data_IF_889685690386
#
_entry.id   IF_889685690386
#
_cell.length_a   1.000
_cell.length_b   1.000
_cell.length_c   1.000
_cell.angle_alpha   90.00
_cell.angle_beta   90.00
_cell.angle_gamma   90.00
#
_symmetry.space_group_name_H-M   'P 1'
#
loop_
_entity.id
_entity.type
_entity.pdbx_description
1 polymer ?
#
# COMPACT_ATOMS: atom_id res chain seq x y z
N UNK A 1 -28.62 16.89 8.73
CA UNK A 1 -28.71 15.08 8.53
C UNK A 1 -27.63 14.61 7.64
N UNK A 2 -26.62 15.76 7.24
CA UNK A 2 -25.37 15.63 6.34
C UNK A 2 -23.82 14.98 7.07
N UNK A 3 -23.55 15.56 8.06
CA UNK A 3 -22.47 15.54 8.70
C UNK A 3 -22.39 13.43 8.88
N UNK A 4 -23.61 13.14 10.16
CA UNK A 4 -23.33 11.89 9.63
C UNK A 4 -23.25 10.76 8.79
N UNK A 5 -23.35 10.90 7.43
CA UNK A 5 -23.50 10.26 6.60
C UNK A 5 -21.79 10.23 6.18
N UNK A 6 -21.37 11.49 5.86
CA UNK A 6 -19.90 11.96 5.55
C UNK A 6 -18.87 11.14 6.48
N UNK A 7 -19.40 11.22 7.79
CA UNK A 7 -18.08 10.48 8.71
C UNK A 7 -18.50 9.14 8.23
N UNK A 8 -19.56 8.54 8.60
CA UNK A 8 -19.78 7.02 7.77
C UNK A 8 -19.02 6.86 7.27
N UNK A 9 -18.83 7.22 6.13
CA UNK A 9 -18.48 6.78 4.48
C UNK A 9 -16.87 7.29 4.73
N UNK A 10 -16.11 8.23 5.09
CA UNK A 10 -14.89 7.89 5.34
C UNK A 10 -14.38 6.95 6.61
N UNK A 11 -14.61 6.35 7.79
CA UNK A 11 -14.92 5.31 8.53
C UNK A 11 -14.76 4.12 7.51
N UNK A 12 -15.55 4.06 7.18
CA UNK A 12 -15.75 2.89 6.17
C UNK A 12 -14.68 2.58 4.89
N UNK A 13 -14.33 3.57 4.28
CA UNK A 13 -13.06 3.72 3.28
C UNK A 13 -11.78 3.73 4.27
N UNK A 14 -11.81 3.83 5.37
CA UNK A 14 -10.46 3.84 6.08
C UNK A 14 -10.58 2.00 6.82
N UNK A 15 -11.72 1.74 6.88
CA UNK A 15 -11.63 0.29 7.46
C UNK A 15 -11.72 -0.38 5.97
N UNK A 16 -11.58 -0.19 4.83
CA UNK A 16 -11.37 -1.16 3.82
C UNK A 16 -10.34 -1.06 3.42
N UNK A 17 -9.13 0.29 3.45
CA UNK A 17 -8.04 0.36 3.08
C UNK A 17 -7.10 -0.47 4.26
N UNK A 18 -7.76 -0.12 5.65
CA UNK A 18 -6.70 -1.33 6.12
C UNK A 18 -6.84 -2.85 6.19
N UNK A 19 -8.16 -3.28 6.01
CA UNK A 19 -8.49 -4.77 5.58
C UNK A 19 -7.69 -4.89 4.33
N UNK A 20 -6.98 -4.06 3.19
CA UNK A 20 -6.74 -4.36 2.36
C UNK A 20 -5.47 -4.62 2.32
N UNK A 21 -4.54 -3.75 3.16
CA UNK A 21 -3.41 -3.48 3.42
C UNK A 21 -2.76 -4.71 4.43
N UNK A 22 -3.37 -5.02 5.42
CA UNK A 22 -3.43 -6.12 6.36
C UNK A 22 -3.42 -7.84 5.38
N UNK A 23 -4.36 -7.57 4.85
CA UNK A 23 -4.44 -9.14 3.40
C UNK A 23 -3.36 -9.34 2.55
N UNK A 24 -2.88 -7.99 2.12
CA UNK A 24 -2.00 -7.67 0.67
C UNK A 24 -1.04 -7.11 0.89
N UNK A 25 -0.57 -6.43 1.42
CA UNK A 25 0.12 -5.45 1.63
C UNK A 25 1.83 -5.90 2.90
N UNK A 26 1.05 -5.96 3.97
CA UNK A 26 1.42 -6.93 5.44
C UNK A 26 2.81 -7.98 5.49
N UNK A 27 2.49 -8.66 4.23
CA UNK A 27 3.56 -9.59 3.78
C UNK A 27 4.86 -9.19 3.45
N UNK A 28 4.61 -7.84 3.13
CA UNK A 28 5.94 -7.30 2.99
C UNK A 28 5.97 -5.93 3.87
N UNK A 29 5.38 -5.56 3.95
CA UNK A 29 5.46 -3.85 4.68
C UNK A 29 5.29 -4.49 6.28
N UNK A 30 4.62 -5.65 6.65
CA UNK A 30 4.90 -5.88 8.25
C UNK A 30 3.16 -5.12 8.43
N UNK A 31 3.11 -5.82 9.40
CA UNK A 31 1.17 -4.87 9.66
C UNK A 31 1.29 -3.58 10.57
N UNK A 32 2.73 -2.97 10.88
CA UNK A 32 3.17 -1.87 10.75
C UNK A 32 3.47 -0.98 9.72
N UNK A 33 3.65 -1.61 8.78
CA UNK A 33 3.69 -0.80 7.53
C UNK A 33 5.03 -0.49 7.45
N UNK A 34 6.12 -0.93 8.47
CA UNK A 34 7.89 -0.51 8.50
C UNK A 34 8.66 -1.23 7.41
N UNK A 35 8.22 -1.94 6.96
CA UNK A 35 8.82 -2.92 6.15
C UNK A 35 9.76 -4.19 6.49
N UNK A 36 8.79 -4.57 7.28
CA UNK A 36 9.59 -5.90 8.24
C UNK A 36 8.45 -6.96 7.96
N UNK A 37 8.17 -7.21 6.90
CA UNK A 37 7.15 -8.33 6.58
C UNK A 37 7.39 -9.34 6.23
N UNK A 38 6.80 -10.58 6.26
CA UNK A 38 7.08 -12.15 6.40
C UNK A 38 8.22 -12.28 5.40
N UNK A 39 8.40 -11.83 4.35
CA UNK A 39 8.45 -12.02 3.28
C UNK A 39 10.02 -11.60 3.01
N UNK A 40 10.36 -10.57 3.87
CA UNK A 40 11.59 -9.33 3.58
C UNK A 40 13.04 -9.90 3.81
N UNK A 41 13.11 -11.00 4.26
CA UNK A 41 14.48 -11.93 4.63
C UNK A 41 14.32 -12.43 3.69
N UNK A 42 13.46 -12.52 2.22
CA UNK A 42 13.88 -13.23 1.06
C UNK A 42 13.78 -12.59 -0.38
N UNK A 43 13.53 -10.42 0.07
CA UNK A 43 13.90 -9.54 -1.33
C UNK A 43 15.44 -9.51 -0.97
N UNK A 44 15.69 -9.24 -2.31
CA UNK A 44 17.29 -8.59 -2.56
C UNK A 44 16.93 -7.24 -2.18
N UNK A 45 15.97 -6.58 -2.07
CA UNK A 45 15.21 -5.24 -1.18
C UNK A 45 14.52 -5.21 -0.53
N UNK A 46 14.51 -4.62 0.49
CA UNK A 46 13.81 -4.59 1.58
C UNK A 46 12.49 -3.40 1.57
N UNK A 47 11.27 -4.00 1.35
CA UNK A 47 10.29 -2.89 0.55
C UNK A 47 10.14 -1.98 2.14
N UNK A 48 9.91 -0.22 1.52
CA UNK A 48 10.42 1.27 2.20
C UNK A 48 9.42 0.74 3.84
N UNK A 49 9.31 1.89 4.59
CA UNK A 49 8.73 2.05 5.41
C UNK A 49 7.48 3.21 4.83
N UNK A 50 6.43 2.89 5.19
CA UNK A 50 5.13 3.39 4.36
C UNK A 50 4.63 4.80 5.95
N UNK A 51 5.00 4.31 7.00
CA UNK A 51 4.75 5.63 7.58
C UNK A 51 5.10 6.55 7.47
N UNK A 52 6.40 6.43 6.65
CA UNK A 52 7.40 7.94 6.42
C UNK A 52 6.29 8.55 5.27
N UNK A 53 5.43 8.11 4.08
CA UNK A 53 5.41 8.14 2.84
C UNK A 53 4.63 9.79 2.76
N UNK A 54 3.82 10.21 3.53
CA UNK A 54 2.69 11.78 3.45
C UNK A 54 4.04 12.28 3.97
N UNK A 55 5.05 12.16 5.43
CA UNK A 55 6.24 13.14 5.30
C UNK A 55 7.09 13.35 4.58
N UNK A 56 7.01 12.36 3.80
CA UNK A 56 8.11 12.79 2.95
C UNK A 56 7.50 13.51 1.23
N UNK A 57 6.79 13.88 1.46
CA UNK A 57 6.09 14.21 0.40
C UNK A 57 4.87 15.58 0.90
N UNK A 58 6.08 16.57 1.97
CA UNK A 58 5.52 17.51 2.48
C UNK A 58 4.14 17.42 3.32
N UNK A 59 3.88 16.06 4.10
CA UNK A 59 2.27 15.94 4.72
C UNK A 59 1.20 15.25 3.99
N UNK A 60 1.53 15.23 2.01
CA UNK A 60 0.41 15.12 1.47
C UNK A 60 1.01 13.66 0.81
N UNK A 61 0.13 13.23 1.03
CA UNK A 61 -0.22 11.37 0.70
C UNK A 61 -0.13 11.27 -0.93
N UNK A 62 0.79 10.94 -1.63
CA UNK A 62 1.09 11.31 -2.69
C UNK A 62 0.19 9.55 -3.74
N UNK A 63 -1.48 9.74 -3.90
CA UNK A 63 -2.00 8.56 -4.20
C UNK A 63 -1.83 8.10 -5.57
N UNK A 64 -1.28 9.11 -6.62
CA UNK A 64 -1.46 8.77 -7.58
C UNK A 64 0.13 8.17 -8.10
N UNK A 65 0.90 8.10 -7.40
CA UNK A 65 2.50 7.78 -7.36
C UNK A 65 1.95 6.15 -6.74
N UNK A 66 1.61 6.22 -5.50
CA UNK A 66 1.06 4.73 -4.67
C UNK A 66 0.44 3.69 -5.46
N UNK A 67 -0.60 4.37 -6.21
CA UNK A 67 -1.42 3.65 -7.28
C UNK A 67 -0.19 3.17 -8.32
N UNK A 68 0.20 3.84 -8.78
CA UNK A 68 1.25 3.54 -10.10
C UNK A 68 2.44 2.64 -9.63
N UNK A 69 2.81 2.73 -8.50
CA UNK A 69 3.80 1.70 -8.08
C UNK A 69 3.29 0.56 -7.62
N UNK A 70 1.67 0.15 -6.86
CA UNK A 70 1.19 -1.09 -7.40
C UNK A 70 0.39 -1.74 -8.56
N UNK A 71 0.24 -0.71 -9.45
CA UNK A 71 0.00 -1.29 -10.77
C UNK A 71 1.49 -1.59 -11.46
N UNK A 72 2.43 -1.70 -10.61
CA UNK A 72 3.51 -1.88 -11.75
C UNK A 72 4.24 -1.20 -12.66
N UNK A 73 3.41 -0.02 -13.05
CA UNK A 73 4.57 0.96 -13.86
C UNK A 73 5.50 1.77 -13.66
N UNK A 74 6.00 1.40 -12.28
CA UNK A 74 6.94 1.93 -11.87
C UNK A 74 8.15 1.43 -10.98
N UNK A 75 7.75 0.26 -10.98
CA UNK A 75 9.21 -1.18 -10.42
C UNK A 75 8.82 -2.36 -11.30
N UNK A 76 10.12 -2.50 -11.99
CA UNK A 76 10.15 -3.69 -12.75
C UNK A 76 10.82 -4.69 -11.43
N UNK A 77 10.61 -4.83 -10.52
CA UNK A 77 11.37 -5.70 -9.07
C UNK A 77 10.71 -7.16 -9.36
N UNK A 78 9.82 -7.16 -10.26
CA UNK A 78 9.03 -8.60 -10.45
C UNK A 78 9.07 -9.32 -11.97
N UNK A 79 9.70 -8.37 -12.78
CA UNK A 79 9.50 -8.88 -14.08
C UNK A 79 9.04 -7.53 -15.04
N UNK A 80 8.03 -8.66 -16.29
CA UNK A 80 6.99 -7.43 -16.96
C UNK A 80 5.99 -7.60 -16.51
N UNK A 81 5.03 -6.72 -16.75
CA UNK A 81 3.40 -6.51 -15.75
C UNK A 81 2.71 -8.22 -16.41
N UNK A 82 3.31 -9.19 -16.68
CA UNK A 82 2.67 -10.47 -17.04
C UNK A 82 3.14 -11.61 -15.75
N UNK A 83 3.89 -10.74 -14.72
CA UNK A 83 4.54 -11.49 -13.23
C UNK A 83 4.05 -10.59 -12.13
N UNK A 84 2.54 -10.62 -12.06
CA UNK A 84 2.56 -9.37 -10.79
C UNK A 84 2.73 -10.59 -9.30
N UNK A 85 3.17 -9.98 -8.48
CA UNK A 85 2.77 -10.67 -7.32
C UNK A 85 1.31 -11.05 -6.59
N UNK A 86 0.83 -10.60 -7.15
CA UNK A 86 -0.89 -10.12 -7.15
C UNK A 86 -1.80 -10.56 -8.36
N UNK A 87 -0.94 -11.04 -9.60
CA UNK A 87 -2.09 -11.11 -10.47
C UNK A 87 -2.59 -9.65 -10.83
N UNK A 88 -3.89 -9.77 -11.32
CA UNK A 88 -4.74 -8.87 -11.72
C UNK A 88 -5.41 -8.17 -11.32
N UNK A 89 -5.30 -8.36 -9.90
CA UNK A 89 -6.10 -7.69 -8.48
C UNK A 89 -6.27 -5.95 -8.89
N UNK A 90 -4.99 -5.40 -9.06
CA UNK A 90 -4.89 -3.70 -8.98
C UNK A 90 -4.78 -3.28 -10.38
#
# INVERSE_FOLDING_TARGET
MTASVQAQGQSRMMDLGKREFEKSCASCHGMDARGSGVVTPWLKKSPPDLTLLSKNNGGIFPADRVYKSISGEDSPAHGSREMPIWGQVY
#
